data_IF_961263655673
#
_entry.id   IF_961263655673
#
_cell.length_a   1.000
_cell.length_b   1.000
_cell.length_c   1.000
_cell.angle_alpha   90.00
_cell.angle_beta   90.00
_cell.angle_gamma   90.00
#
_symmetry.space_group_name_H-M   'P 1'
#
loop_
_entity.id
_entity.type
_entity.pdbx_description
1 polymer ?
#
# COMPACT_ATOMS: atom_id res chain seq x y z
N UNK A 1 68.48 -33.84 9.89
CA UNK A 1 68.21 -34.46 10.45
C UNK A 1 66.56 -33.96 10.76
N UNK A 2 65.77 -34.83 10.73
CA UNK A 2 64.47 -35.01 10.71
C UNK A 2 63.76 -35.37 12.03
N UNK A 3 63.19 -33.92 12.45
CA UNK A 3 62.16 -34.31 13.65
C UNK A 3 60.99 -34.92 13.68
N UNK A 4 61.07 -36.25 14.32
CA UNK A 4 59.68 -36.84 14.01
C UNK A 4 59.00 -36.32 15.43
N UNK A 5 57.67 -36.32 15.55
CA UNK A 5 56.78 -36.31 16.72
C UNK A 5 56.50 -37.01 17.31
N UNK A 6 57.07 -37.27 18.78
CA UNK A 6 56.78 -38.26 19.61
C UNK A 6 55.87 -38.60 20.43
N UNK A 7 54.78 -37.98 19.49
CA UNK A 7 53.36 -38.31 19.85
C UNK A 7 53.17 -37.75 21.42
N UNK A 8 53.84 -36.94 21.82
CA UNK A 8 53.37 -36.51 23.27
C UNK A 8 53.39 -34.89 22.63
N UNK A 9 51.78 -34.86 22.75
CA UNK A 9 50.99 -33.38 22.67
C UNK A 9 51.33 -32.64 24.18
N UNK A 10 52.12 -31.66 24.05
CA UNK A 10 52.80 -30.70 24.52
C UNK A 10 50.78 -29.87 25.30
N UNK A 11 50.58 -29.90 26.19
CA UNK A 11 49.43 -29.54 26.64
C UNK A 11 49.03 -27.75 26.59
N UNK A 12 50.19 -27.08 26.35
CA UNK A 12 50.33 -25.63 25.47
C UNK A 12 49.79 -25.70 24.65
N UNK A 13 50.43 -26.35 23.64
CA UNK A 13 50.66 -26.78 22.27
C UNK A 13 48.86 -27.03 21.84
N UNK A 14 48.12 -28.06 22.35
CA UNK A 14 46.68 -28.16 22.46
C UNK A 14 45.83 -26.73 22.55
N UNK A 15 46.36 -26.33 23.61
CA UNK A 15 45.37 -24.80 24.50
C UNK A 15 45.41 -23.74 23.58
N UNK A 16 46.59 -23.53 22.77
CA UNK A 16 47.28 -23.12 21.52
C UNK A 16 46.39 -23.02 20.29
N UNK A 17 46.02 -24.55 19.60
CA UNK A 17 45.61 -25.01 19.34
C UNK A 17 44.02 -24.65 18.50
N UNK A 18 43.56 -25.07 20.13
CA UNK A 18 41.81 -25.05 20.17
C UNK A 18 42.07 -23.18 20.28
N UNK A 19 42.47 -22.35 20.81
CA UNK A 19 42.31 -21.42 20.95
C UNK A 19 42.47 -20.76 19.52
N UNK A 20 42.87 -21.08 18.44
CA UNK A 20 43.38 -20.66 17.28
C UNK A 20 41.91 -21.13 16.92
N UNK A 21 41.67 -22.47 16.95
CA UNK A 21 40.26 -23.05 16.12
C UNK A 21 39.01 -22.19 16.82
N UNK A 22 39.20 -21.80 17.51
CA UNK A 22 37.94 -20.83 18.60
C UNK A 22 37.83 -19.53 17.34
N UNK A 23 38.82 -19.04 17.36
CA UNK A 23 38.77 -17.92 16.84
C UNK A 23 38.68 -17.77 14.88
N UNK A 24 39.45 -18.50 14.48
CA UNK A 24 38.92 -18.52 13.07
C UNK A 24 37.79 -19.08 12.58
N UNK A 25 36.83 -19.87 13.81
CA UNK A 25 35.81 -20.28 13.56
C UNK A 25 34.44 -18.79 14.07
N UNK A 26 35.02 -17.92 14.81
CA UNK A 26 34.36 -16.86 15.26
C UNK A 26 34.29 -15.58 13.53
N UNK A 27 35.59 -15.92 13.24
CA UNK A 27 36.27 -14.59 12.12
C UNK A 27 35.26 -15.10 11.08
N UNK A 28 35.37 -16.89 10.45
CA UNK A 28 34.24 -17.14 9.27
C UNK A 28 32.70 -16.82 9.45
N UNK A 29 32.72 -17.19 10.52
CA UNK A 29 30.93 -16.82 10.92
C UNK A 29 30.75 -15.38 10.94
N UNK A 30 31.52 -14.52 11.16
CA UNK A 30 31.52 -13.15 11.08
C UNK A 30 31.50 -12.38 9.89
N UNK A 31 32.00 -12.83 9.03
CA UNK A 31 32.12 -12.72 7.55
C UNK A 31 31.47 -13.00 6.82
N UNK A 32 31.09 -14.13 7.08
CA UNK A 32 29.70 -14.95 6.17
C UNK A 32 28.95 -13.99 6.39
N UNK A 33 28.78 -13.71 7.70
CA UNK A 33 27.01 -13.07 8.02
C UNK A 33 27.14 -11.39 7.49
N UNK A 34 28.87 -10.72 7.46
CA UNK A 34 28.87 -9.82 6.48
C UNK A 34 28.13 -10.26 5.30
N UNK A 35 28.81 -10.95 4.26
CA UNK A 35 28.66 -10.91 3.07
C UNK A 35 27.00 -10.85 3.01
N UNK A 36 26.35 -11.70 3.92
CA UNK A 36 25.29 -12.06 3.84
C UNK A 36 24.46 -10.64 3.82
N UNK A 37 24.34 -10.23 4.64
CA UNK A 37 23.91 -8.77 5.35
C UNK A 37 24.31 -7.47 3.63
N UNK A 38 25.36 -7.83 3.60
CA UNK A 38 25.26 -6.64 2.54
C UNK A 38 24.71 -7.06 0.72
N UNK A 39 24.74 -8.41 1.26
CA UNK A 39 23.41 -9.03 -0.34
C UNK A 39 22.44 -8.20 0.23
N UNK A 40 21.54 -9.06 1.31
CA UNK A 40 20.36 -8.18 1.86
C UNK A 40 20.23 -6.49 1.93
N UNK A 41 21.31 -5.92 1.93
CA UNK A 41 21.24 -4.59 2.03
C UNK A 41 21.12 -3.43 0.65
N UNK A 42 21.25 -4.87 -0.51
CA UNK A 42 21.53 -4.33 -1.41
C UNK A 42 19.86 -5.17 -2.70
N UNK A 43 19.04 -5.58 -1.67
CA UNK A 43 18.00 -6.26 -2.53
C UNK A 43 16.66 -5.81 -1.67
N UNK A 44 15.62 -5.48 -1.97
CA UNK A 44 14.37 -4.78 -1.88
C UNK A 44 13.74 -6.38 -1.68
N UNK A 45 13.21 -6.93 -0.86
CA UNK A 45 12.32 -7.70 -0.19
C UNK A 45 10.44 -7.50 -1.11
N UNK A 46 10.88 -8.46 -2.15
CA UNK A 46 9.87 -8.72 -3.19
C UNK A 46 8.39 -9.02 -2.47
N UNK A 47 9.22 -10.03 -0.94
CA UNK A 47 7.55 -10.62 -0.22
C UNK A 47 6.92 -9.57 0.35
N UNK A 48 7.33 -8.41 0.74
CA UNK A 48 6.40 -7.59 1.17
C UNK A 48 5.67 -6.98 0.78
N UNK A 49 5.96 -7.10 -0.98
CA UNK A 49 4.57 -7.02 -1.66
C UNK A 49 3.00 -7.93 -1.32
N UNK A 50 3.70 -8.76 -1.08
CA UNK A 50 2.58 -9.65 -1.54
C UNK A 50 1.71 -10.23 0.26
N UNK A 51 2.56 -9.82 1.44
CA UNK A 51 2.09 -9.50 2.77
C UNK A 51 1.06 -8.32 3.26
N UNK A 52 0.97 -7.52 2.49
CA UNK A 52 0.17 -6.12 2.41
C UNK A 52 -1.25 -6.05 1.71
N UNK A 53 -1.44 -7.58 0.57
CA UNK A 53 -2.19 -7.92 -0.08
C UNK A 53 -2.81 -6.29 -1.00
N UNK A 54 -2.37 -5.24 -0.99
CA UNK A 54 -1.99 -3.96 -1.57
C UNK A 54 -0.96 -4.30 -2.83
N UNK A 55 -2.10 -3.64 -3.92
CA UNK A 55 -1.41 -3.60 -5.17
C UNK A 55 -1.11 -2.40 -4.98
N UNK A 56 0.57 -1.84 -6.16
CA UNK A 56 1.04 -0.42 -6.65
C UNK A 56 0.08 0.18 -7.11
N UNK A 57 -0.96 0.24 -7.63
CA UNK A 57 -1.99 0.37 -7.84
C UNK A 57 -2.88 1.47 -7.13
N UNK A 58 -3.53 0.56 -5.62
CA UNK A 58 -3.70 0.71 -4.63
C UNK A 58 -3.02 1.84 -4.03
N UNK A 59 -2.24 1.53 -3.46
CA UNK A 59 -1.37 2.40 -3.17
C UNK A 59 -1.32 4.14 -3.62
N UNK A 60 -1.21 3.84 -4.48
CA UNK A 60 -0.57 5.09 -5.65
C UNK A 60 -2.23 5.78 -5.74
N UNK A 61 -3.49 5.24 -5.48
CA UNK A 61 -4.76 5.25 -5.93
C UNK A 61 -4.98 6.32 -4.40
N UNK A 62 -4.50 6.00 -3.34
CA UNK A 62 -5.19 6.37 -2.33
C UNK A 62 -4.27 7.90 -1.82
N UNK A 63 -3.36 8.25 -2.60
CA UNK A 63 -2.61 9.61 -2.49
C UNK A 63 -3.37 10.74 -3.78
N UNK A 64 -3.97 10.37 -4.81
CA UNK A 64 -4.56 11.26 -5.93
C UNK A 64 -5.94 11.64 -5.14
N UNK A 65 -5.72 12.99 -5.84
CA UNK A 65 -7.13 13.59 -5.71
C UNK A 65 -8.34 12.81 -6.50
N UNK A 66 -9.23 13.02 -6.02
CA UNK A 66 -10.64 11.93 -5.75
C UNK A 66 -11.09 12.20 -7.68
N UNK A 67 -10.82 13.39 -8.13
CA UNK A 67 -11.18 13.45 -9.50
C UNK A 67 -9.82 12.97 -10.61
N UNK A 68 -8.93 12.67 -10.11
CA UNK A 68 -7.70 11.93 -10.99
C UNK A 68 -8.00 10.50 -10.89
N UNK A 69 -8.86 9.72 -10.33
CA UNK A 69 -9.04 8.60 -9.96
C UNK A 69 -10.41 7.97 -10.93
N UNK A 70 -11.10 9.00 -11.38
CA UNK A 70 -12.04 8.86 -12.12
C UNK A 70 -12.23 8.69 -13.60
N UNK A 71 -11.34 7.08 -14.36
CA UNK A 71 -11.58 7.13 -15.54
C UNK A 71 -12.01 7.19 -16.51
N UNK A 72 -13.81 7.02 -16.37
CA UNK A 72 -15.01 7.76 -16.84
C UNK A 72 -14.96 8.87 -17.40
N UNK A 73 -14.07 9.64 -18.88
CA UNK A 73 -14.92 11.18 -18.83
C UNK A 73 -16.08 11.20 -18.34
N UNK A 74 -17.54 10.46 -19.28
CA UNK A 74 -18.88 11.09 -19.17
C UNK A 74 -19.19 10.84 -17.68
N UNK A 75 -18.71 10.29 -17.05
CA UNK A 75 -19.23 9.88 -15.33
C UNK A 75 -18.35 11.41 -14.78
N UNK A 76 -17.02 11.67 -14.71
CA UNK A 76 -16.35 13.09 -14.21
C UNK A 76 -17.10 14.37 -14.96
N UNK A 77 -17.38 14.37 -16.16
CA UNK A 77 -18.23 15.50 -16.40
C UNK A 77 -19.48 15.77 -15.92
N UNK A 78 -19.96 14.86 -16.09
CA UNK A 78 -21.36 14.12 -15.24
C UNK A 78 -21.68 14.71 -13.73
N UNK A 79 -20.52 14.16 -12.79
CA UNK A 79 -20.72 14.71 -11.58
C UNK A 79 -19.99 16.32 -11.44
N UNK A 80 -18.99 16.73 -12.30
CA UNK A 80 -19.00 18.27 -12.22
C UNK A 80 -20.01 19.03 -12.34
N UNK A 81 -21.06 18.68 -13.17
CA UNK A 81 -22.37 19.38 -14.00
C UNK A 81 -23.42 19.60 -12.82
N UNK A 82 -23.15 18.31 -11.64
CA UNK A 82 -23.79 18.81 -10.47
C UNK A 82 -23.69 20.15 -9.66
N UNK A 83 -24.46 20.64 -9.50
CA UNK A 83 -24.66 20.86 -8.07
C UNK A 83 -23.71 20.98 -6.81
N UNK A 84 -23.01 21.69 -6.36
CA UNK A 84 -21.94 21.74 -5.12
C UNK A 84 -22.52 20.90 -3.82
N UNK A 85 -24.44 21.49 -3.89
CA UNK A 85 -25.06 20.43 -2.32
C UNK A 85 -25.24 19.24 -2.75
N UNK A 86 -25.59 18.89 -4.42
CA UNK A 86 -25.88 17.72 -4.95
C UNK A 86 -25.28 17.06 -5.05
N UNK A 87 -23.72 17.05 -5.72
CA UNK A 87 -22.13 16.62 -5.81
C UNK A 87 -21.84 16.18 -4.33
N UNK A 88 -21.72 16.83 -3.28
CA UNK A 88 -21.83 17.03 -2.11
C UNK A 88 -22.99 15.55 -1.25
N UNK A 89 -24.05 15.47 -1.86
CA UNK A 89 -24.87 14.67 -0.62
C UNK A 89 -24.48 13.36 -1.72
N UNK A 90 -23.94 13.01 -3.08
CA UNK A 90 -24.46 12.07 -3.52
C UNK A 90 -22.98 11.67 -3.18
N UNK A 91 -21.76 12.17 -3.44
CA UNK A 91 -19.92 11.53 -2.56
C UNK A 91 -20.60 11.05 -1.73
N UNK A 92 -20.75 11.76 -0.54
CA UNK A 92 -20.63 11.30 1.25
C UNK A 92 -21.71 10.29 1.26
N UNK A 93 -22.82 10.22 0.17
CA UNK A 93 -23.45 9.09 0.72
C UNK A 93 -22.80 7.59 -0.03
N UNK A 94 -22.12 7.76 -1.25
CA UNK A 94 -21.86 6.65 -2.44
C UNK A 94 -20.40 6.43 -1.50
N UNK A 95 -19.85 7.44 -1.41
CA UNK A 95 -18.51 7.18 -0.97
C UNK A 95 -17.68 6.69 0.25
N UNK A 96 -18.52 7.82 1.37
CA UNK A 96 -17.98 7.32 2.93
C UNK A 96 -19.23 6.81 3.56
N UNK A 97 -20.80 6.21 2.41
CA UNK A 97 -21.55 5.89 3.22
C UNK A 97 -22.09 6.59 4.55
N UNK A 98 -22.47 7.66 4.38
CA UNK A 98 -22.82 8.34 5.25
C UNK A 98 -24.48 8.51 5.61
N UNK A 99 -25.40 8.31 6.51
CA UNK A 99 -26.68 8.07 6.38
C UNK A 99 -27.30 9.94 6.14
N UNK A 100 -28.31 9.39 5.46
CA UNK A 100 -29.28 11.04 5.06
C UNK A 100 -29.17 11.48 6.38
N UNK A 101 -29.83 11.41 7.84
CA UNK A 101 -29.99 11.83 9.01
C UNK A 101 -28.46 12.66 8.91
N UNK A 102 -27.32 11.96 8.99
CA UNK A 102 -26.14 12.92 9.35
C UNK A 102 -25.67 14.10 8.30
N UNK A 103 -26.40 13.51 6.66
CA UNK A 103 -25.83 14.25 5.80
C UNK A 103 -26.86 15.68 5.80
N UNK A 104 -27.93 15.59 6.31
CA UNK A 104 -28.79 16.34 6.51
C UNK A 104 -29.28 17.45 7.23
N UNK A 105 -28.71 17.02 9.07
CA UNK A 105 -27.58 17.32 9.97
C UNK A 105 -26.69 18.54 9.41
N UNK A 106 -25.65 18.20 8.65
CA UNK A 106 -24.77 19.41 8.20
C UNK A 106 -25.02 20.10 7.10
N UNK A 107 -25.91 20.08 6.46
CA UNK A 107 -27.23 20.66 5.35
C UNK A 107 -27.67 21.59 6.32
N UNK A 108 -28.50 21.51 7.24
CA UNK A 108 -29.66 22.19 7.59
C UNK A 108 -30.75 21.51 7.23
N UNK A 109 -30.87 20.24 6.77
CA UNK A 109 -32.11 19.77 6.03
C UNK A 109 -32.39 18.76 6.90
N UNK A 110 -34.03 18.29 6.73
CA UNK A 110 -34.19 16.64 7.79
C UNK A 110 -34.09 15.40 6.79
N UNK A 111 -33.78 14.90 7.44
CA UNK A 111 -33.27 13.19 6.75
C UNK A 111 -34.11 13.04 4.71
N UNK A 112 -35.75 13.65 5.20
CA UNK A 112 -36.29 13.59 3.73
C UNK A 112 -35.80 14.08 2.45
N UNK A 113 -35.34 15.73 2.77
CA UNK A 113 -35.02 16.79 2.09
C UNK A 113 -33.37 16.42 1.74
N UNK A 114 -32.65 15.55 2.51
CA UNK A 114 -31.23 15.24 2.26
C UNK A 114 -31.57 13.73 0.92
N UNK A 115 -32.04 13.10 1.62
CA UNK A 115 -32.56 12.15 0.68
C UNK A 115 -33.29 12.74 -1.25
N UNK A 116 -34.08 13.27 -0.99
CA UNK A 116 -34.78 14.30 -2.13
C UNK A 116 -33.72 14.41 -2.93
N UNK A 117 -32.82 15.34 -2.31
CA UNK A 117 -31.45 15.74 -2.81
C UNK A 117 -30.98 14.59 -3.99
N UNK A 118 -30.59 13.68 -2.87
CA UNK A 118 -29.39 12.57 -2.82
C UNK A 118 -30.26 12.10 -4.68
N UNK A 119 -31.46 11.55 -4.38
CA UNK A 119 -31.80 10.70 -5.50
C UNK A 119 -32.59 11.39 -6.87
N UNK A 120 -32.73 13.45 -6.38
CA UNK A 120 -32.32 13.69 -7.88
C UNK A 120 -30.80 13.99 -8.13
N UNK A 121 -29.95 13.85 -7.75
CA UNK A 121 -28.82 13.74 -8.20
C UNK A 121 -28.47 12.73 -9.10
N UNK A 122 -29.03 11.13 -8.55
CA UNK A 122 -29.14 10.19 -9.25
C UNK A 122 -29.66 10.26 -10.87
N UNK A 123 -30.76 11.17 -10.38
CA UNK A 123 -31.41 11.17 -11.87
C UNK A 123 -30.77 12.11 -12.78
N UNK A 124 -30.11 13.01 -12.22
CA UNK A 124 -29.56 13.86 -13.22
C UNK A 124 -27.94 13.11 -13.69
N UNK A 125 -27.18 12.47 -13.13
CA UNK A 125 -26.47 11.36 -13.53
C UNK A 125 -26.61 10.59 -14.57
N UNK A 126 -27.57 9.66 -14.44
CA UNK A 126 -28.46 8.93 -15.32
C UNK A 126 -28.95 9.64 -16.41
N UNK A 127 -29.50 10.67 -16.65
CA UNK A 127 -29.33 11.21 -17.69
C UNK A 127 -28.28 11.95 -18.55
N UNK A 128 -27.69 12.44 -17.90
CA UNK A 128 -26.18 12.60 -18.49
C UNK A 128 -25.16 12.00 -18.99
N UNK A 129 -25.20 10.49 -18.50
CA UNK A 129 -24.45 9.28 -19.00
C UNK A 129 -25.46 8.93 -20.27
N UNK A 130 -26.62 8.38 -20.02
CA UNK A 130 -27.71 7.95 -20.76
C UNK A 130 -27.73 8.96 -22.19
N UNK A 131 -27.68 10.27 -21.88
CA UNK A 131 -27.49 11.52 -23.13
C UNK A 131 -26.12 11.49 -23.57
N UNK A 132 -25.07 11.03 -22.71
CA UNK A 132 -24.06 11.59 -23.42
C UNK A 132 -23.22 10.28 -24.61
N UNK A 133 -24.14 8.70 -24.73
CA UNK A 133 -24.07 7.91 -25.62
C UNK A 133 -24.51 8.41 -26.87
N UNK A 134 -25.66 8.79 -27.14
CA UNK A 134 -25.79 9.67 -28.24
C UNK A 134 -25.82 10.55 -29.52
N UNK A 135 -24.62 11.19 -28.80
CA UNK A 135 -23.89 12.50 -29.18
C UNK A 135 -22.68 12.02 -29.73
N UNK A 136 -22.26 10.94 -29.94
CA UNK A 136 -20.88 10.29 -30.43
C UNK A 136 -21.22 9.63 -31.89
N UNK A 137 -21.77 10.02 -32.96
CA UNK A 137 -21.56 9.38 -34.48
C UNK A 137 -21.73 10.78 -35.50
#
# INVERSE_FOLDING_TARGET
MWYRNNGQIEEELQIRFTGYLIQAVKHTRRDYLNARNQYSDREIPTDTIYTTGQTLEEEVAKHLPLWDMIESSVLFYALKRLNERERYVFLSHVLDNCPFEVIGARLGLTYKGAAAVYYRAIRKLRKSIEGGGRNEF
#
